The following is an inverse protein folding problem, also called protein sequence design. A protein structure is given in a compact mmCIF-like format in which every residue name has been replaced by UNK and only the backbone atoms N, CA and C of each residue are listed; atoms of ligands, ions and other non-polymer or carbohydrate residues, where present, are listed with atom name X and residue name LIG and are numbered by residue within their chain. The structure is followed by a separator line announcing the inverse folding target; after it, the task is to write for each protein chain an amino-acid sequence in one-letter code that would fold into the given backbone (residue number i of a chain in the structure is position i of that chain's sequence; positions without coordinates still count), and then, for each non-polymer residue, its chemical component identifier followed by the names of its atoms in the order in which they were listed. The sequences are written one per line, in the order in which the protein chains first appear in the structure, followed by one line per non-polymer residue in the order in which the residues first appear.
data_IF_108652923942
#
_entry.id   IF_108652923942
#
_cell.length_a   1.000
_cell.length_b   1.000
_cell.length_c   1.000
_cell.angle_alpha   90.00
_cell.angle_beta   90.00
_cell.angle_gamma   90.00
#
_symmetry.space_group_name_H-M   'P 1'
#
loop_
_entity.id
_entity.type
_entity.pdbx_description
1 polymer ?
#
# COMPACT_ATOMS: atom_id res chain seq x y z
N UNK A 1 45.37 12.74 52.31
CA UNK A 1 45.98 13.03 50.88
C UNK A 1 45.21 11.92 49.97
N UNK A 2 44.96 12.27 49.39
CA UNK A 2 43.66 11.45 48.41
C UNK A 2 44.29 12.21 46.78
N UNK A 3 44.38 10.60 46.02
CA UNK A 3 44.52 11.23 44.32
C UNK A 3 43.36 11.47 44.24
N UNK A 4 42.83 12.66 43.43
CA UNK A 4 41.67 12.65 41.85
C UNK A 4 41.87 12.88 40.92
N UNK A 5 41.31 11.65 40.54
CA UNK A 5 41.42 10.49 39.20
C UNK A 5 40.17 11.82 38.22
N UNK A 6 41.27 12.70 37.66
CA UNK A 6 40.66 12.81 36.39
C UNK A 6 40.08 12.34 35.65
N UNK A 7 38.57 11.90 35.33
CA UNK A 7 38.07 10.79 34.34
C UNK A 7 38.18 12.08 32.87
N UNK A 8 38.75 12.17 32.22
CA UNK A 8 38.36 12.31 30.39
C UNK A 8 37.01 11.80 29.88
N UNK A 9 35.98 12.31 29.68
CA UNK A 9 34.72 11.75 29.18
C UNK A 9 34.96 12.16 27.91
N UNK A 10 35.13 11.77 27.03
CA UNK A 10 35.45 11.39 25.56
C UNK A 10 33.74 11.39 24.83
N UNK A 11 33.59 12.70 24.81
CA UNK A 11 31.64 12.96 24.20
C UNK A 11 32.34 12.55 22.67
N UNK A 12 31.94 11.56 22.34
CA UNK A 12 32.20 11.02 21.08
C UNK A 12 30.05 11.79 20.11
N UNK A 13 30.55 12.83 19.56
CA UNK A 13 29.61 13.39 18.57
C UNK A 13 29.70 12.29 17.43
N UNK A 14 28.81 11.84 17.84
CA UNK A 14 28.03 11.35 16.92
C UNK A 14 27.59 12.18 15.82
N UNK A 15 27.94 12.91 14.54
CA UNK A 15 27.58 13.52 13.89
C UNK A 15 26.24 12.53 12.98
N UNK A 16 25.36 12.81 13.25
CA UNK A 16 24.40 12.19 12.07
C UNK A 16 24.31 12.58 10.81
N UNK A 17 24.73 12.30 9.84
CA UNK A 17 25.03 12.61 8.65
C UNK A 17 23.54 12.34 8.08
N UNK A 18 22.76 13.15 8.06
CA UNK A 18 20.96 13.29 7.61
C UNK A 18 21.74 12.64 6.24
N UNK A 19 20.65 11.90 5.57
CA UNK A 19 20.62 11.42 4.21
C UNK A 19 20.64 12.86 3.47
N UNK A 20 22.11 13.07 2.78
CA UNK A 20 22.15 14.26 1.96
C UNK A 20 21.57 13.86 0.48
N UNK A 21 20.35 15.14 0.18
CA UNK A 21 19.02 14.76 -0.69
C UNK A 21 19.30 16.55 -1.47
N UNK A 22 18.98 16.16 -2.86
CA UNK A 22 19.29 17.43 -4.11
C UNK A 22 20.78 17.63 -4.16
N UNK A 23 20.75 19.52 -4.64
CA UNK A 23 22.02 19.55 -4.90
C UNK A 23 23.17 19.04 -6.26
N UNK A 24 23.85 19.06 -6.51
CA UNK A 24 24.73 18.64 -7.41
C UNK A 24 24.19 17.10 -7.62
N UNK A 25 23.38 16.29 -8.59
CA UNK A 25 23.54 15.21 -8.81
C UNK A 25 24.60 14.36 -8.89
N UNK A 26 25.71 14.72 -9.45
CA UNK A 26 27.38 14.09 -9.51
C UNK A 26 27.88 13.84 -8.22
N UNK A 27 27.86 15.20 -7.26
CA UNK A 27 28.22 14.90 -6.33
C UNK A 27 27.19 13.97 -5.10
N UNK A 28 26.27 14.20 -5.48
CA UNK A 28 25.13 12.67 -4.68
C UNK A 28 25.66 11.27 -5.01
N UNK A 29 25.50 10.77 -6.00
CA UNK A 29 26.14 10.03 -7.14
C UNK A 29 27.96 9.45 -6.14
N UNK A 30 28.29 10.56 -6.01
CA UNK A 30 29.56 10.08 -5.37
C UNK A 30 29.89 9.71 -4.04
N UNK A 31 28.65 10.71 -3.28
CA UNK A 31 28.72 10.23 -2.08
C UNK A 31 28.08 8.72 -1.50
N UNK A 32 26.75 8.16 -2.61
CA UNK A 32 26.42 6.98 -2.59
C UNK A 32 27.09 5.84 -2.77
N UNK A 33 28.16 6.12 -3.76
CA UNK A 33 29.66 5.30 -3.81
C UNK A 33 30.12 5.14 -3.05
N UNK A 34 30.05 5.89 -1.90
CA UNK A 34 31.21 6.26 -1.08
C UNK A 34 30.71 5.35 -0.04
N UNK A 35 29.55 5.30 0.25
CA UNK A 35 28.43 4.85 1.36
C UNK A 35 28.19 3.42 0.74
N UNK A 36 28.59 2.83 -0.62
CA UNK A 36 28.88 1.39 -0.66
C UNK A 36 29.79 0.95 -0.57
N UNK A 37 31.24 2.00 -0.61
CA UNK A 37 32.65 0.94 -0.50
C UNK A 37 32.38 0.89 1.29
N UNK A 38 32.08 2.49 2.25
CA UNK A 38 32.22 2.28 3.54
C UNK A 38 31.39 0.79 4.27
N UNK A 39 30.12 -0.13 3.20
CA UNK A 39 29.67 -1.05 3.30
C UNK A 39 30.32 -2.40 3.11
N UNK A 40 31.59 -2.10 2.24
CA UNK A 40 32.28 -3.09 2.13
C UNK A 40 32.14 -3.83 0.96
N UNK A 41 31.32 -2.79 0.13
CA UNK A 41 31.69 -3.48 -1.41
C UNK A 41 32.56 -2.98 -2.43
N UNK A 42 33.14 -4.09 -2.96
CA UNK A 42 34.34 -3.71 -3.79
C UNK A 42 34.16 -2.88 -4.98
N UNK A 43 35.40 -2.12 -4.98
CA UNK A 43 35.55 -1.15 -6.20
C UNK A 43 34.90 -1.08 -7.13
N UNK A 44 35.21 -2.46 -7.88
CA UNK A 44 35.04 -3.05 -9.33
C UNK A 44 33.47 -3.04 -9.29
N UNK A 45 32.95 -4.00 -8.52
CA UNK A 45 31.08 -3.60 -8.22
C UNK A 45 30.74 -2.65 -8.03
N UNK A 46 30.87 -1.27 -7.38
CA UNK A 46 30.58 -0.53 -6.95
C UNK A 46 30.53 0.59 -8.61
N UNK A 47 31.36 0.64 -9.24
CA UNK A 47 31.50 1.18 -10.31
C UNK A 47 30.61 0.39 -11.40
N UNK A 48 30.76 -0.84 -11.78
CA UNK A 48 29.79 -1.73 -12.53
C UNK A 48 28.77 -1.27 -12.33
N UNK A 49 28.25 -1.24 -11.13
CA UNK A 49 26.65 -1.03 -10.78
C UNK A 49 26.20 0.52 -11.03
N UNK A 50 27.21 1.96 -10.97
CA UNK A 50 26.82 2.56 -10.80
C UNK A 50 27.03 3.32 -12.18
N UNK A 51 28.40 2.92 -13.18
CA UNK A 51 28.35 3.59 -14.30
C UNK A 51 27.63 4.14 -15.56
N UNK A 52 26.36 3.40 -15.31
CA UNK A 52 25.13 3.40 -15.99
C UNK A 52 24.03 4.47 -15.21
N UNK A 53 24.51 5.03 -14.29
CA UNK A 53 23.14 6.03 -13.20
C UNK A 53 23.39 7.12 -13.81
N UNK A 54 21.76 7.42 -14.08
CA UNK A 54 21.39 8.84 -14.74
C UNK A 54 20.18 9.13 -13.49
N UNK A 55 19.96 10.34 -13.68
CA UNK A 55 19.41 11.39 -13.34
C UNK A 55 17.80 11.54 -14.45
N UNK A 56 16.41 10.65 -14.00
CA UNK A 56 15.17 10.49 -15.08
C UNK A 56 14.23 11.42 -14.67
N UNK A 57 14.37 12.30 -15.44
CA UNK A 57 12.92 13.59 -14.92
C UNK A 57 11.87 13.10 -14.97
N UNK A 58 11.50 12.17 -15.57
CA UNK A 58 10.00 11.25 -16.39
C UNK A 58 9.37 10.79 -14.96
N UNK A 59 10.31 10.27 -14.07
CA UNK A 59 10.55 10.15 -12.99
C UNK A 59 9.87 10.82 -11.78
N UNK A 60 10.46 11.58 -11.60
CA UNK A 60 9.85 12.71 -11.17
C UNK A 60 7.99 13.62 -11.80
N UNK A 61 8.27 13.29 -12.48
CA UNK A 61 6.57 13.57 -13.41
C UNK A 61 5.63 12.67 -13.08
N UNK A 62 6.16 11.50 -12.84
CA UNK A 62 5.35 10.47 -12.70
C UNK A 62 5.11 10.29 -11.14
N UNK A 63 6.05 10.61 -10.70
CA UNK A 63 5.62 10.94 -8.92
C UNK A 63 5.01 12.02 -8.32
N UNK A 64 4.77 12.81 -9.32
CA UNK A 64 3.74 14.35 -9.01
C UNK A 64 2.51 14.17 -9.72
N UNK A 65 2.27 13.24 -10.50
CA UNK A 65 1.09 12.91 -11.36
C UNK A 65 0.09 11.89 -10.90
N UNK A 66 0.10 12.01 -10.08
CA UNK A 66 -0.60 10.51 -9.00
C UNK A 66 -2.32 11.13 -8.70
N UNK A 67 -3.44 10.85 -10.04
CA UNK A 67 -4.67 11.64 -9.99
C UNK A 67 -5.81 10.70 -9.82
N UNK A 68 -5.29 9.20 -9.95
CA UNK A 68 -6.29 8.54 -10.02
C UNK A 68 -6.84 8.09 -8.62
N UNK A 69 -6.23 7.73 -7.26
CA UNK A 69 -6.81 7.60 -6.37
C UNK A 69 -8.00 9.10 -6.08
N UNK A 70 -8.38 9.89 -6.98
CA UNK A 70 -8.84 10.93 -6.10
C UNK A 70 -10.79 10.44 -6.59
N UNK A 71 -10.73 9.20 -7.46
CA UNK A 71 -12.13 8.60 -7.76
C UNK A 71 -12.87 7.35 -6.74
N UNK A 72 -14.03 7.73 -6.43
CA UNK A 72 -14.89 7.09 -5.16
C UNK A 72 -14.67 5.56 -5.62
N UNK A 73 -14.61 4.72 -4.02
CA UNK A 73 -14.55 3.53 -4.50
C UNK A 73 -15.22 2.43 -5.47
N UNK A 74 -16.96 3.37 -5.81
CA UNK A 74 -17.77 2.31 -6.88
C UNK A 74 -17.28 2.60 -8.10
N UNK A 75 -16.82 3.66 -8.55
CA UNK A 75 -15.92 4.44 -9.86
C UNK A 75 -14.75 3.55 -10.02
N UNK A 76 -14.12 3.44 -8.75
CA UNK A 76 -12.60 2.81 -9.22
C UNK A 76 -12.92 1.25 -8.71
N UNK A 77 -13.35 0.65 -8.17
CA UNK A 77 -13.17 -1.15 -8.20
C UNK A 77 -14.23 -1.18 -9.94
N UNK A 78 -14.64 -0.29 -10.32
CA UNK A 78 -15.88 -1.14 -11.51
C UNK A 78 -14.77 -1.27 -12.85
N UNK A 79 -13.77 0.12 -12.58
CA UNK A 79 -12.48 0.14 -13.63
C UNK A 79 -11.53 -1.40 -13.49
N UNK A 80 -10.84 -1.36 -12.39
CA UNK A 80 -10.20 -2.05 -12.06
C UNK A 80 -10.57 -3.70 -11.65
N UNK A 81 -11.63 -4.10 -12.05
CA UNK A 81 -12.76 -5.45 -11.68
C UNK A 81 -13.36 -5.26 -12.80
N UNK A 82 -12.31 -4.86 -13.80
CA UNK A 82 -12.95 -5.64 -15.61
C UNK A 82 -13.24 -7.31 -15.65
N UNK A 83 -14.24 -7.47 -16.43
CA UNK A 83 -14.69 -8.91 -17.13
C UNK A 83 -13.59 -9.41 -17.76
N UNK A 84 -12.25 -8.86 -18.04
CA UNK A 84 -11.74 -9.49 -18.85
C UNK A 84 -10.60 -9.62 -17.56
N UNK A 85 -10.41 -8.83 -16.34
CA UNK A 85 -9.44 -9.11 -15.57
C UNK A 85 -9.86 -10.51 -14.48
N UNK A 86 -11.36 -10.56 -14.40
CA UNK A 86 -11.97 -11.58 -13.33
C UNK A 86 -11.35 -12.92 -14.55
N UNK A 87 -11.81 -12.85 -15.59
CA UNK A 87 -11.68 -14.11 -16.29
C UNK A 87 -10.39 -14.70 -16.56
N UNK A 88 -9.33 -13.73 -16.29
CA UNK A 88 -7.45 -13.72 -16.53
C UNK A 88 -7.23 -14.30 -15.47
N UNK A 89 -7.76 -13.64 -13.93
CA UNK A 89 -7.32 -14.10 -12.50
C UNK A 89 -8.21 -15.62 -12.98
N UNK A 90 -9.23 -16.08 -12.81
CA UNK A 90 -9.47 -17.62 -13.22
C UNK A 90 -8.64 -18.39 -13.49
N UNK A 91 -8.33 -18.00 -14.71
CA UNK A 91 -7.72 -18.80 -15.68
C UNK A 91 -6.04 -19.10 -15.23
N UNK A 92 -5.32 -18.17 -14.36
CA UNK A 92 -3.98 -17.99 -13.94
C UNK A 92 -4.53 -18.74 -12.51
N UNK A 93 -5.47 -18.74 -11.74
CA UNK A 93 -5.87 -19.33 -10.43
C UNK A 93 -5.76 -21.08 -10.65
N UNK A 94 -6.28 -21.32 -12.20
CA UNK A 94 -6.02 -22.70 -12.45
C UNK A 94 -4.67 -23.14 -13.01
N UNK A 95 -4.03 -22.56 -13.94
CA UNK A 95 -2.82 -22.57 -14.24
C UNK A 95 -1.79 -22.66 -12.91
N UNK A 96 -1.57 -21.91 -11.77
CA UNK A 96 -0.86 -21.67 -11.08
C UNK A 96 -1.51 -22.84 -9.44
N UNK A 97 -2.43 -23.54 -9.97
CA UNK A 97 -3.50 -24.22 -8.26
C UNK A 97 -2.50 -24.64 -7.78
N UNK A 98 -0.82 -25.43 -8.45
CA UNK A 98 0.01 -25.82 -7.50
C UNK A 98 0.94 -24.83 -6.65
N UNK A 99 1.01 -23.85 -6.77
CA UNK A 99 1.97 -22.69 -6.29
C UNK A 99 1.18 -21.81 -5.26
N UNK A 100 -0.04 -22.30 -5.94
CA UNK A 100 -1.22 -21.03 -5.09
C UNK A 100 -1.55 -22.01 -3.42
N UNK A 101 -1.53 -23.75 -4.04
CA UNK A 101 -1.48 -24.40 -2.56
C UNK A 101 -0.32 -24.44 -1.90
N UNK A 102 0.98 -24.57 -2.34
CA UNK A 102 1.90 -24.17 -1.32
C UNK A 102 2.45 -23.23 -0.87
N UNK A 103 1.45 -21.62 -1.25
CA UNK A 103 1.81 -20.51 -0.77
C UNK A 103 0.37 -20.65 0.59
N UNK A 104 -0.03 -21.22 -0.17
CA UNK A 104 -1.60 -21.17 1.38
C UNK A 104 -1.16 -21.86 2.43
N UNK A 105 -0.61 -23.29 1.78
CA UNK A 105 0.21 -24.28 3.16
C UNK A 105 1.56 -23.41 3.77
N UNK A 106 2.31 -22.51 3.27
CA UNK A 106 3.46 -22.53 3.92
C UNK A 106 3.35 -21.10 4.54
N UNK A 107 2.56 -20.26 3.91
CA UNK A 107 2.02 -18.17 4.53
C UNK A 107 0.30 -18.35 4.92
N UNK A 108 -0.34 -19.37 4.64
CA UNK A 108 -1.45 -18.74 5.08
C UNK A 108 -2.47 -18.13 4.23
N UNK A 109 -2.08 -17.51 2.64
CA UNK A 109 -2.40 -16.66 1.79
C UNK A 109 -3.04 -17.39 0.95
N UNK A 110 -4.48 -17.11 0.79
CA UNK A 110 -5.73 -17.62 -0.39
C UNK A 110 -5.22 -17.16 -1.57
N UNK A 111 -5.76 -17.86 -2.54
CA UNK A 111 -4.84 -17.32 -3.69
C UNK A 111 -5.96 -16.20 -4.48
N UNK A 112 -6.98 -15.84 -4.33
CA UNK A 112 -7.80 -14.78 -4.52
C UNK A 112 -7.12 -13.35 -4.19
N UNK A 113 -6.07 -13.54 -3.11
CA UNK A 113 -5.35 -12.63 -2.50
C UNK A 113 -4.27 -11.87 -3.72
N UNK A 114 -3.42 -13.15 -3.72
CA UNK A 114 -2.36 -12.66 -4.58
C UNK A 114 -3.11 -12.36 -6.06
N UNK A 115 -3.70 -12.95 -6.59
CA UNK A 115 -4.59 -12.62 -7.74
C UNK A 115 -4.85 -11.57 -8.01
N UNK A 116 -5.61 -10.53 -6.97
CA UNK A 116 -6.03 -9.42 -6.72
C UNK A 116 -4.76 -8.42 -7.10
N UNK A 117 -3.54 -8.45 -6.17
CA UNK A 117 -2.53 -7.84 -6.43
C UNK A 117 -1.94 -7.72 -7.47
N UNK A 118 -1.56 -9.47 -7.80
CA UNK A 118 -0.88 -9.56 -9.49
C UNK A 118 -1.95 -8.62 -10.63
N UNK A 119 -2.82 -8.72 -10.72
CA UNK A 119 -3.98 -8.77 -11.67
C UNK A 119 -3.77 -6.51 -11.53
N UNK A 120 -3.51 -6.29 -10.29
CA UNK A 120 -4.06 -4.64 -10.33
C UNK A 120 -2.18 -4.20 -10.40
N UNK A 121 -1.71 -4.76 -10.11
CA UNK A 121 0.08 -4.22 -10.52
C UNK A 121 0.23 -4.12 -11.38
N UNK A 122 -0.16 -5.27 -12.45
CA UNK A 122 0.69 -5.83 -13.35
C UNK A 122 -0.18 -6.20 -14.99
N UNK A 123 -1.46 -6.68 -14.51
CA UNK A 123 -2.47 -7.28 -15.31
C UNK A 123 -1.83 -8.66 -15.77
N UNK A 124 -1.19 -9.26 -14.50
CA UNK A 124 -0.95 -10.56 -14.65
C UNK A 124 0.66 -11.24 -15.32
N UNK A 125 1.50 -9.60 -15.10
CA UNK A 125 2.55 -9.71 -15.74
C UNK A 125 2.83 -9.01 -16.90
N UNK A 126 2.09 -8.24 -17.53
CA UNK A 126 1.65 -7.97 -19.13
C UNK A 126 2.17 -6.82 -19.25
N UNK A 127 2.16 -5.79 -17.64
CA UNK A 127 2.71 -4.49 -18.04
C UNK A 127 3.63 -4.50 -16.50
N UNK A 128 4.13 -4.61 -16.61
CA UNK A 128 5.28 -4.82 -15.35
C UNK A 128 6.48 -3.27 -15.88
N UNK A 129 6.26 -2.37 -16.03
CA UNK A 129 6.88 -1.33 -16.13
C UNK A 129 8.08 -0.78 -17.28
N UNK A 130 8.55 0.13 -17.91
CA UNK A 130 9.84 0.29 -18.66
C UNK A 130 10.48 1.58 -18.43
N UNK A 131 10.14 1.55 -17.08
CA UNK A 131 11.47 2.40 -16.46
C UNK A 131 12.85 1.68 -15.99
N UNK A 132 14.19 2.34 -16.16
CA UNK A 132 15.12 1.30 -15.61
C UNK A 132 15.19 1.74 -13.82
N UNK A 133 14.85 1.04 -13.14
CA UNK A 133 15.00 0.70 -11.90
C UNK A 133 16.28 1.14 -11.00
N UNK A 134 17.04 1.25 -11.12
CA UNK A 134 18.41 1.73 -10.62
C UNK A 134 17.94 3.62 -10.51
N UNK A 135 17.74 4.31 -12.04
CA UNK A 135 17.50 5.55 -12.19
C UNK A 135 16.42 5.98 -11.61
N UNK A 136 15.53 5.61 -11.60
CA UNK A 136 14.29 5.79 -10.88
C UNK A 136 14.49 5.69 -9.29
N UNK A 137 15.27 4.67 -8.82
CA UNK A 137 15.36 4.72 -7.56
C UNK A 137 16.74 6.01 -7.09
N UNK A 138 17.69 6.34 -7.72
CA UNK A 138 18.60 7.02 -7.46
C UNK A 138 17.57 8.64 -7.41
N UNK A 139 16.98 8.93 -8.83
CA UNK A 139 16.28 9.95 -8.81
C UNK A 139 15.37 10.79 -7.78
N UNK A 140 14.62 9.16 -7.29
CA UNK A 140 13.93 9.82 -5.80
C UNK A 140 14.79 9.51 -5.04
N UNK A 141 15.64 8.72 -4.67
CA UNK A 141 16.49 9.41 -3.73
C UNK A 141 17.19 10.67 -3.37
N UNK A 142 17.77 11.19 -4.36
CA UNK A 142 17.95 12.35 -4.70
C UNK A 142 16.80 13.57 -4.53
N UNK A 143 16.17 13.01 -4.58
CA UNK A 143 14.55 14.20 -4.85
C UNK A 143 13.95 14.51 -2.93
N UNK A 144 14.63 15.66 -2.20
CA UNK A 144 14.25 15.46 -1.48
C UNK A 144 12.75 15.00 -0.61
N UNK A 145 11.98 14.85 -1.11
CA UNK A 145 10.91 14.16 -1.24
C UNK A 145 10.40 13.56 0.02
N UNK A 146 11.00 12.06 -0.56
CA UNK A 146 11.36 10.96 -0.29
C UNK A 146 12.62 10.33 0.38
N UNK A 147 13.78 10.43 0.36
CA UNK A 147 14.74 10.00 0.23
C UNK A 147 15.15 8.55 1.32
N UNK A 148 14.21 9.22 2.50
CA UNK A 148 14.65 7.98 3.26
C UNK A 148 14.06 6.42 3.47
N UNK A 149 12.97 6.84 1.99
CA UNK A 149 12.64 5.18 1.62
C UNK A 149 13.35 4.88 0.23
N UNK A 150 13.84 5.82 -0.23
CA UNK A 150 14.48 4.88 -1.52
C UNK A 150 15.86 4.95 -1.37
N UNK A 151 16.59 5.79 -0.34
CA UNK A 151 18.03 5.85 -0.50
C UNK A 151 18.64 4.29 0.04
N UNK A 152 17.66 3.30 0.70
CA UNK A 152 18.04 2.07 1.53
C UNK A 152 17.93 1.21 -0.37
N UNK A 153 16.96 1.16 -0.75
CA UNK A 153 16.53 0.64 -2.16
C UNK A 153 17.95 0.55 -3.03
N UNK A 154 18.82 1.88 -3.22
CA UNK A 154 19.41 1.57 -4.03
C UNK A 154 20.56 0.67 -3.24
N UNK A 155 20.67 0.26 -2.11
CA UNK A 155 21.99 -0.67 -1.28
C UNK A 155 21.14 -2.04 -1.69
N UNK A 156 19.87 -2.49 -1.60
CA UNK A 156 19.31 -3.50 -1.63
C UNK A 156 19.60 -3.65 -3.40
N UNK A 157 19.32 -2.95 -4.41
CA UNK A 157 19.42 -3.07 -5.39
C UNK A 157 21.33 -3.19 -6.13
N UNK A 158 22.08 -2.94 -5.51
CA UNK A 158 23.57 -3.23 -5.63
C UNK A 158 23.86 -4.39 -4.81
N UNK A 159 23.10 -4.94 -3.93
CA UNK A 159 22.98 -6.63 -3.53
C UNK A 159 22.52 -7.45 -4.16
N UNK A 160 21.46 -7.23 -4.92
CA UNK A 160 20.88 -8.33 -6.02
C UNK A 160 21.52 -7.99 -7.00
N UNK A 161 22.16 -7.00 -7.53
CA UNK A 161 23.16 -7.48 -8.46
C UNK A 161 24.53 -8.01 -8.22
N UNK A 162 25.28 -7.85 -7.00
CA UNK A 162 25.83 -8.93 -6.85
C UNK A 162 25.68 -10.55 -6.45
N UNK A 163 24.46 -10.45 -6.18
CA UNK A 163 24.03 -12.47 -6.34
C UNK A 163 23.52 -12.05 -8.31
N UNK A 164 23.53 -11.65 -8.86
CA UNK A 164 23.24 -11.81 -10.75
C UNK A 164 21.44 -11.94 -10.15
N UNK A 165 21.22 -11.55 -9.76
CA UNK A 165 19.21 -11.01 -9.44
C UNK A 165 19.04 -9.95 -10.32
N UNK A 166 19.96 -8.29 -10.20
CA UNK A 166 19.50 -7.43 -10.84
C UNK A 166 20.78 -7.19 -11.95
N UNK A 167 20.48 -6.42 -12.72
CA UNK A 167 21.12 -5.58 -13.94
C UNK A 167 20.50 -4.23 -13.88
N UNK A 168 22.28 -3.26 -13.78
CA UNK A 168 21.55 -1.82 -13.60
C UNK A 168 21.13 -1.08 -14.67
N UNK A 169 21.39 -1.77 -16.50
CA UNK A 169 21.22 -1.32 -17.27
C UNK A 169 19.69 -1.95 -17.65
N UNK A 170 19.81 -3.41 -17.37
CA UNK A 170 18.26 -4.17 -18.13
C UNK A 170 17.14 -4.24 -17.32
N UNK A 171 17.63 -4.10 -16.11
CA UNK A 171 16.23 -4.27 -15.11
C UNK A 171 15.48 -3.14 -15.19
N UNK A 172 14.02 -3.25 -15.56
CA UNK A 172 12.83 -2.00 -15.98
C UNK A 172 12.47 -2.34 -14.47
N UNK A 173 11.41 -1.71 -14.36
CA UNK A 173 9.86 -1.65 -13.35
C UNK A 173 9.10 -0.22 -13.42
N UNK A 174 8.16 0.05 -12.75
CA UNK A 174 7.42 0.95 -12.46
C UNK A 174 8.81 2.01 -12.12
N UNK A 175 7.82 3.48 -12.26
CA UNK A 175 8.64 4.70 -11.93
C UNK A 175 9.01 4.58 -10.49
N UNK A 176 8.73 4.05 -9.67
CA UNK A 176 9.25 4.17 -8.28
C UNK A 176 10.09 3.26 -7.87
N UNK A 177 11.06 2.39 -8.67
CA UNK A 177 11.33 1.84 -8.79
C UNK A 177 10.90 0.23 -8.29
N UNK A 178 9.67 -0.50 -8.25
CA UNK A 178 9.31 -1.41 -7.94
C UNK A 178 9.55 -2.49 -9.13
N UNK A 179 9.73 -3.94 -8.53
CA UNK A 179 10.38 -4.78 -9.85
C UNK A 179 9.35 -5.75 -10.08
N UNK A 180 8.93 -6.45 -11.12
CA UNK A 180 8.52 -7.34 -11.48
C UNK A 180 6.95 -7.67 -11.35
N UNK A 181 6.28 -9.18 -11.77
CA UNK A 181 4.89 -9.06 -11.96
C UNK A 181 4.24 -8.60 -10.82
N UNK A 182 4.60 -8.32 -9.37
CA UNK A 182 3.34 -7.74 -8.51
C UNK A 182 4.40 -6.82 -7.98
N UNK A 183 5.55 -5.79 -8.46
CA UNK A 183 5.64 -4.45 -8.48
C UNK A 183 6.39 -4.61 -6.80
N UNK A 184 7.57 -5.32 -6.68
CA UNK A 184 8.35 -4.88 -5.24
C UNK A 184 9.54 -4.39 -5.32
N UNK A 185 9.67 -3.90 -4.18
CA UNK A 185 11.16 -2.75 -3.92
C UNK A 185 11.76 -3.93 -3.62
N UNK A 186 13.34 -3.39 -4.31
CA UNK A 186 14.47 -4.06 -3.67
C UNK A 186 14.69 -4.64 -2.53
N UNK A 187 14.39 -4.20 -1.36
CA UNK A 187 15.04 -4.26 -0.18
C UNK A 187 13.50 -5.31 0.51
N UNK A 188 12.41 -5.26 -0.47
CA UNK A 188 11.54 -6.61 0.26
C UNK A 188 11.73 -8.04 -0.61
N UNK A 189 12.68 -7.88 -1.86
CA UNK A 189 13.35 -8.76 -2.41
C UNK A 189 14.31 -9.46 -1.91
N UNK A 190 15.36 -9.07 -1.19
CA UNK A 190 15.95 -9.10 -0.09
C UNK A 190 16.05 -9.74 0.86
N UNK A 191 14.70 -9.06 1.50
CA UNK A 191 13.65 -9.88 3.25
C UNK A 191 13.06 -11.07 2.58
N UNK A 192 12.61 -11.51 1.49
CA UNK A 192 11.14 -12.16 1.30
C UNK A 192 11.26 -12.73 -0.36
N UNK A 193 12.31 -12.58 -1.03
CA UNK A 193 12.67 -13.25 -2.75
C UNK A 193 12.44 -15.03 -2.36
N UNK A 194 11.88 -15.09 -3.01
CA UNK A 194 11.87 -16.85 -2.53
C UNK A 194 11.69 -17.16 -4.13
N UNK A 195 12.32 -18.45 -4.10
CA UNK A 195 12.94 -19.06 -5.46
C UNK A 195 11.71 -20.49 -5.49
N UNK A 196 10.67 -19.82 -6.31
CA UNK A 196 9.35 -20.57 -6.53
C UNK A 196 9.41 -21.98 -7.46
N UNK A 197 9.71 -21.69 -8.24
CA UNK A 197 10.28 -22.82 -9.70
C UNK A 197 11.49 -23.52 -8.86
N UNK A 198 12.32 -23.51 -8.42
CA UNK A 198 13.44 -24.50 -7.92
C UNK A 198 15.25 -24.31 -8.41
N UNK A 199 14.88 -22.64 -9.65
CA UNK A 199 16.38 -22.80 -10.32
C UNK A 199 17.22 -22.29 -10.17
N UNK A 200 17.21 -21.88 -8.17
CA UNK A 200 18.60 -21.22 -7.80
C UNK A 200 18.43 -19.94 -7.25
N UNK A 201 17.77 -19.10 -8.16
CA UNK A 201 17.42 -17.84 -8.55
C UNK A 201 15.90 -17.62 -8.19
N UNK A 202 15.73 -15.82 -7.65
CA UNK A 202 14.38 -14.94 -7.77
C UNK A 202 14.55 -14.15 -8.72
N UNK A 203 13.38 -14.38 -9.88
CA UNK A 203 13.24 -13.88 -11.25
C UNK A 203 11.71 -13.22 -11.03
N UNK A 204 11.50 -12.20 -9.98
CA UNK A 204 10.31 -11.26 -10.36
C UNK A 204 9.57 -11.19 -11.94
N UNK A 205 10.38 -10.90 -12.68
CA UNK A 205 10.15 -10.82 -13.64
C UNK A 205 9.83 -11.21 -15.10
N UNK A 206 10.42 -12.77 -15.39
CA UNK A 206 10.00 -13.91 -15.82
C UNK A 206 9.60 -14.84 -15.31
N UNK A 207 9.68 -15.27 -14.13
CA UNK A 207 9.07 -16.14 -13.15
C UNK A 207 7.69 -15.89 -12.43
N UNK A 208 6.80 -16.64 -12.83
CA UNK A 208 5.38 -16.08 -12.21
C UNK A 208 5.30 -16.90 -11.04
N UNK A 209 6.01 -17.76 -10.64
CA UNK A 209 6.52 -18.65 -9.20
C UNK A 209 7.23 -18.29 -8.55
N UNK A 210 7.99 -17.59 -8.57
CA UNK A 210 8.70 -16.91 -7.62
C UNK A 210 8.17 -15.54 -7.63
N UNK A 211 7.53 -14.86 -8.38
CA UNK A 211 6.54 -13.68 -8.11
C UNK A 211 5.44 -13.86 -7.23
N UNK A 212 5.19 -14.93 -7.41
CA UNK A 212 3.85 -15.41 -6.34
C UNK A 212 4.22 -15.79 -5.19
N UNK A 213 5.12 -16.70 -4.96
CA UNK A 213 6.08 -17.31 -3.55
C UNK A 213 6.35 -16.11 -2.85
N UNK A 214 7.47 -14.78 -3.53
CA UNK A 214 7.31 -13.90 -2.97
C UNK A 214 6.56 -12.72 -2.27
N UNK A 215 5.23 -12.78 -3.02
CA UNK A 215 4.16 -12.16 -2.63
C UNK A 215 3.63 -12.66 -1.44
N UNK A 216 3.48 -14.01 -1.35
CA UNK A 216 2.95 -14.70 -0.38
C UNK A 216 3.50 -14.46 0.83
N UNK A 217 5.17 -14.48 0.72
CA UNK A 217 5.79 -14.26 1.89
C UNK A 217 6.08 -13.07 2.17
N UNK A 218 6.14 -11.54 1.34
CA UNK A 218 5.56 -10.41 1.55
C UNK A 218 4.42 -10.21 2.73
N UNK A 219 3.38 -10.90 1.89
CA UNK A 219 2.00 -10.47 3.00
C UNK A 219 2.19 -11.25 4.11
N UNK A 220 2.98 -12.64 4.52
CA UNK A 220 3.48 -13.40 5.82
C UNK A 220 4.07 -12.42 6.80
N UNK A 221 5.17 -11.99 5.74
CA UNK A 221 6.22 -10.73 6.68
C UNK A 221 5.45 -9.60 7.53
N UNK A 222 4.61 -9.26 6.45
CA UNK A 222 3.37 -8.09 6.55
C UNK A 222 2.39 -8.04 7.88
N UNK A 223 2.56 -9.01 8.20
CA UNK A 223 1.63 -9.54 9.14
C UNK A 223 -0.19 -10.55 8.97
N UNK A 224 0.67 -10.95 7.50
CA UNK A 224 -0.86 -12.23 7.75
C UNK A 224 -1.19 -12.80 8.06
N UNK A 225 -2.42 -13.40 8.53
CA UNK A 225 -2.97 -14.13 9.92
C UNK A 225 -3.96 -15.34 8.79
N UNK A 226 -3.33 -16.31 9.41
CA UNK A 226 -4.13 -17.98 8.18
C UNK A 226 -5.53 -18.18 8.94
N UNK A 227 -5.56 -18.54 7.94
CA UNK A 227 -7.26 -18.21 8.38
C UNK A 227 -8.21 -17.07 8.88
N UNK A 228 -7.83 -16.18 8.83
CA UNK A 228 -8.45 -14.45 9.37
C UNK A 228 -9.42 -14.31 7.60
N UNK A 229 -10.41 -13.88 7.94
CA UNK A 229 -10.73 -13.30 6.51
C UNK A 229 -10.12 -11.54 6.60
N UNK A 230 -10.51 -10.68 5.82
CA UNK A 230 -10.28 -9.72 5.32
C UNK A 230 -11.36 -8.83 5.19
N UNK A 231 -12.12 -9.37 4.33
CA UNK A 231 -13.42 -8.05 4.01
C UNK A 231 -14.36 -9.04 3.92
N UNK A 232 -15.59 -8.53 4.38
CA UNK A 232 -17.12 -9.21 4.29
C UNK A 232 -18.25 -8.03 4.16
N UNK A 233 -18.77 -8.27 3.50
CA UNK A 233 -19.93 -7.35 3.03
C UNK A 233 -21.17 -7.52 4.14
N UNK A 234 -21.66 -6.96 4.46
CA UNK A 234 -22.74 -6.50 5.27
C UNK A 234 -24.15 -5.59 5.20
N UNK A 235 -25.05 -6.12 6.08
CA UNK A 235 -26.00 -4.83 5.82
C UNK A 235 -26.54 -4.46 7.26
N UNK A 236 -26.34 -3.29 6.92
CA UNK A 236 -26.71 -2.47 8.63
C UNK A 236 -28.37 -2.13 8.76
N UNK A 237 -28.66 -2.03 10.36
CA UNK A 237 -30.34 -1.77 10.62
C UNK A 237 -30.22 0.02 10.23
N UNK A 238 -30.79 0.15 9.85
CA UNK A 238 -31.46 2.08 9.54
C UNK A 238 -31.11 2.59 10.68
N UNK A 239 -31.61 2.26 12.30
CA UNK A 239 -30.95 2.68 13.09
C UNK A 239 -29.37 2.80 14.15
N UNK A 240 -28.78 2.44 13.07
CA UNK A 240 -27.38 2.13 13.37
C UNK A 240 -26.83 3.48 13.84
N UNK A 241 -25.53 3.08 14.57
CA UNK A 241 -24.73 4.53 15.11
C UNK A 241 -23.78 4.98 14.27
N UNK A 242 -23.81 5.52 12.91
CA UNK A 242 -22.64 5.63 12.15
C UNK A 242 -21.39 6.22 12.78
N UNK A 243 -21.34 7.02 14.05
CA UNK A 243 -20.15 7.30 14.19
C UNK A 243 -19.06 5.99 14.55
N UNK A 244 -19.78 4.71 15.13
CA UNK A 244 -19.03 3.52 15.43
C UNK A 244 -18.65 3.00 14.08
N UNK A 245 -18.58 3.83 13.32
CA UNK A 245 -17.88 3.52 11.70
C UNK A 245 -16.74 3.90 11.86
N UNK A 246 -15.68 3.17 11.37
CA UNK A 246 -14.04 3.14 10.54
C UNK A 246 -13.18 2.39 11.05
N UNK A 247 -11.84 1.98 9.89
CA UNK A 247 -11.16 1.23 10.14
C UNK A 247 -9.98 1.55 11.73
N UNK A 248 -10.38 3.03 12.54
CA UNK A 248 -9.79 3.10 13.52
C UNK A 248 -10.61 2.40 15.27
N UNK A 249 -11.83 1.77 14.66
CA UNK A 249 -12.98 1.73 15.50
C UNK A 249 -13.29 -0.03 15.23
N UNK A 250 -12.45 -0.62 16.12
CA UNK A 250 -12.54 -2.08 16.08
C UNK A 250 -13.31 -2.75 17.54
N UNK A 251 -14.03 -3.33 16.66
CA UNK A 251 -15.22 -4.24 18.15
C UNK A 251 -15.11 -5.85 17.83
N UNK A 252 -15.42 -6.76 18.95
CA UNK A 252 -15.45 -7.76 18.23
C UNK A 252 -17.20 -8.18 17.67
N UNK A 253 -16.63 -8.95 16.83
CA UNK A 253 -18.36 -9.56 15.99
C UNK A 253 -19.36 -9.54 16.57
N UNK A 254 -19.14 -10.19 17.98
CA UNK A 254 -20.52 -10.56 18.81
C UNK A 254 -21.10 -9.20 19.05
N UNK A 255 -20.46 -8.15 19.35
CA UNK A 255 -21.13 -6.67 19.64
C UNK A 255 -21.48 -6.29 18.11
N UNK A 256 -21.30 -6.22 16.97
CA UNK A 256 -21.59 -6.23 15.61
C UNK A 256 -23.01 -6.91 15.26
N UNK A 257 -23.26 -8.36 15.91
CA UNK A 257 -24.26 -9.19 15.78
C UNK A 257 -25.16 -8.51 16.77
N UNK A 258 -24.81 -8.30 18.28
CA UNK A 258 -25.99 -7.81 19.13
C UNK A 258 -26.40 -6.36 18.42
N UNK A 259 -25.65 -5.31 18.08
CA UNK A 259 -26.29 -3.82 17.28
C UNK A 259 -26.55 -4.37 15.79
N UNK A 260 -26.86 -5.46 15.80
CA UNK A 260 -27.64 -5.73 14.02
C UNK A 260 -27.25 -6.08 12.99
N UNK A 261 -25.62 -5.79 13.15
CA UNK A 261 -25.04 -6.08 11.59
C UNK A 261 -25.18 -7.75 11.61
N UNK A 262 -25.42 -7.73 10.02
CA UNK A 262 -25.31 -9.30 9.44
C UNK A 262 -24.79 -9.10 8.14
N UNK A 263 -24.45 -10.22 7.86
CA UNK A 263 -23.64 -10.45 6.43
C UNK A 263 -24.60 -10.47 5.29
N UNK A 264 -24.04 -9.93 4.37
CA UNK A 264 -25.17 -9.79 3.22
C UNK A 264 -25.01 -11.13 2.80
N UNK A 265 -24.50 -11.84 2.97
CA UNK A 265 -24.16 -13.45 2.75
C UNK A 265 -23.67 -14.19 3.16
N UNK A 266 -24.09 -15.74 3.54
CA UNK A 266 -24.10 -16.71 4.96
C UNK A 266 -23.99 -15.92 6.11
N UNK A 267 -23.00 -16.20 7.13
CA UNK A 267 -22.81 -16.09 8.56
C UNK A 267 -21.72 -14.89 8.64
N UNK A 268 -21.50 -14.07 9.70
CA UNK A 268 -20.76 -13.28 10.14
C UNK A 268 -18.96 -14.11 10.35
N UNK A 269 -17.90 -13.46 10.28
CA UNK A 269 -17.16 -14.83 10.83
C UNK A 269 -17.27 -14.87 12.62
N UNK A 270 -16.60 -15.35 13.07
CA UNK A 270 -16.44 -16.07 14.53
C UNK A 270 -16.85 -14.59 15.09
N UNK A 271 -17.27 -14.73 16.43
CA UNK A 271 -17.50 -13.89 17.16
C UNK A 271 -16.22 -13.09 18.23
N UNK A 272 -15.41 -13.71 18.51
CA UNK A 272 -13.97 -13.53 18.98
C UNK A 272 -13.42 -12.60 18.25
N UNK A 273 -13.21 -12.58 17.16
CA UNK A 273 -12.75 -11.77 15.99
C UNK A 273 -12.70 -10.07 16.09
N UNK A 274 -11.78 -9.61 16.40
CA UNK A 274 -12.08 -8.24 15.83
C UNK A 274 -12.57 -7.74 14.45
N UNK A 275 -13.19 -6.76 14.25
CA UNK A 275 -13.33 -6.21 12.95
C UNK A 275 -13.94 -4.39 12.58
N UNK A 276 -13.52 -3.79 12.19
CA UNK A 276 -14.05 -2.41 11.87
C UNK A 276 -15.22 -2.36 10.93
N UNK A 277 -16.03 -1.54 10.98
CA UNK A 277 -17.28 -1.59 10.12
C UNK A 277 -16.82 -0.55 9.14
N UNK A 278 -16.54 -0.46 7.62
CA UNK A 278 -15.58 0.50 6.91
C UNK A 278 -17.36 0.65 5.57
N UNK A 279 -17.38 2.12 5.54
CA UNK A 279 -18.37 2.76 4.24
C UNK A 279 -17.47 3.69 3.49
N UNK A 280 -16.76 3.11 2.52
CA UNK A 280 -16.10 3.31 1.59
C UNK A 280 -16.86 4.76 0.91
N UNK A 281 -18.09 4.70 0.61
CA UNK A 281 -18.83 5.86 0.29
C UNK A 281 -20.04 6.10 1.02
N UNK A 282 -19.67 6.43 1.94
CA UNK A 282 -20.70 6.66 3.19
C UNK A 282 -21.93 5.17 3.60
N UNK A 283 -23.04 6.35 4.16
CA UNK A 283 -23.93 4.90 4.77
C UNK A 283 -25.24 4.15 3.53
N UNK A 284 -25.61 5.44 2.70
CA UNK A 284 -26.38 4.25 1.45
C UNK A 284 -25.31 3.89 0.63
N UNK A 285 -24.41 4.14 0.71
CA UNK A 285 -23.53 2.92 -0.16
C UNK A 285 -23.37 1.36 0.45
N UNK A 286 -22.52 0.98 -0.18
CA UNK A 286 -22.16 -0.32 0.49
C UNK A 286 -20.97 -0.69 1.82
N UNK A 287 -21.28 -1.74 2.48
CA UNK A 287 -20.48 -1.34 3.75
C UNK A 287 -20.17 -3.35 3.98
N UNK A 288 -18.95 -2.81 4.56
CA UNK A 288 -18.14 -4.19 5.00
C UNK A 288 -17.43 -3.95 6.59
N UNK A 289 -17.54 -5.43 6.99
CA UNK A 289 -16.53 -5.65 8.03
C UNK A 289 -15.16 -5.73 7.56
N UNK A 290 -14.11 -4.96 8.02
CA UNK A 290 -12.94 -5.23 7.80
C UNK A 290 -12.09 -5.72 9.05
N UNK A 291 -11.74 -6.91 8.96
CA UNK A 291 -11.15 -7.94 9.50
C UNK A 291 -9.40 -7.49 9.94
N UNK A 292 -8.55 -8.05 10.71
CA UNK A 292 -6.92 -8.02 10.93
C UNK A 292 -6.54 -8.36 9.48
N UNK A 293 -6.74 -8.88 8.76
CA UNK A 293 -6.00 -9.33 7.39
C UNK A 293 -6.25 -7.95 6.66
N UNK A 294 -7.59 -7.10 6.22
CA UNK A 294 -7.01 -6.24 5.64
C UNK A 294 -6.13 -5.14 5.92
N UNK A 295 -6.09 -5.11 7.28
CA UNK A 295 -4.67 -4.32 7.44
C UNK A 295 -3.50 -4.31 6.89
N UNK A 296 -3.16 -5.92 6.40
CA UNK A 296 -2.15 -6.20 5.64
C UNK A 296 -1.94 -5.62 3.82
N UNK A 297 -3.41 -5.07 3.55
CA UNK A 297 -3.54 -4.17 2.48
C UNK A 297 -3.35 -3.15 2.23
N UNK A 298 -2.93 -2.58 3.78
CA UNK A 298 -2.67 -1.13 3.44
C UNK A 298 -1.06 -0.99 4.06
N UNK A 299 -0.29 -1.71 4.38
CA UNK A 299 1.50 -2.06 4.78
C UNK A 299 1.59 -2.13 2.97
N UNK A 300 0.43 -3.34 1.96
CA UNK A 300 1.08 -3.11 0.61
C UNK A 300 0.70 -2.27 -0.37
N UNK A 301 0.06 -1.32 0.26
CA UNK A 301 -0.54 0.26 -0.48
C UNK A 301 -1.26 0.90 0.56
N UNK A 302 -1.13 2.15 1.06
CA UNK A 302 -1.43 3.24 1.67
C UNK A 302 -2.83 4.00 0.73
N UNK A 303 -3.47 3.70 -0.03
CA UNK A 303 -4.50 4.10 -0.48
C UNK A 303 -5.71 3.57 -0.44
N UNK A 304 -6.85 4.16 0.68
CA UNK A 304 -7.36 3.40 1.15
C UNK A 304 -8.62 2.81 -0.08
N UNK A 305 -9.07 3.57 -1.15
CA UNK A 305 -9.92 3.16 -2.33
C UNK A 305 -9.37 1.73 -2.88
N UNK A 306 -7.75 2.00 -3.11
CA UNK A 306 -6.80 0.69 -3.65
C UNK A 306 -7.33 -0.56 -2.77
N UNK A 307 -6.83 -0.31 -1.60
CA UNK A 307 -6.95 -1.85 -0.63
C UNK A 307 -8.02 -1.80 -0.49
N UNK A 308 -9.15 -1.21 -0.32
CA UNK A 308 -10.84 -2.03 -0.67
C UNK A 308 -11.08 -2.65 -1.66
N UNK A 309 -10.44 -2.29 -2.84
CA UNK A 309 -10.48 -2.35 -4.15
C UNK A 309 -10.07 -3.84 -4.35
N UNK A 310 -8.93 -3.66 -3.78
CA UNK A 310 -8.16 -5.30 -3.90
C UNK A 310 -8.62 -6.41 -3.11
N UNK A 311 -8.75 -5.88 -1.83
CA UNK A 311 -9.44 -6.73 -0.74
C UNK A 311 -10.74 -7.14 -1.17
N UNK A 312 -11.79 -6.28 -1.91
CA UNK A 312 -13.00 -6.67 -2.38
C UNK A 312 -12.71 -7.96 -3.58
N UNK A 313 -12.17 -7.14 -4.91
CA UNK A 313 -11.37 -8.50 -5.77
C UNK A 313 -11.05 -9.80 -5.12
N UNK A 314 -10.69 -10.17 -4.35
CA UNK A 314 -10.17 -11.11 -3.83
C UNK A 314 -11.20 -11.88 -3.31
N UNK A 315 -12.18 -11.01 -2.44
CA UNK A 315 -13.24 -11.53 -2.06
C UNK A 315 -14.49 -12.13 -3.00
N UNK A 316 -14.57 -11.56 -4.60
CA UNK A 316 -15.20 -12.41 -5.34
C UNK A 316 -14.04 -13.32 -6.01
N UNK A 317 -13.07 -13.15 -6.34
CA UNK A 317 -12.60 -14.53 -6.39
C UNK A 317 -12.35 -15.90 -5.63
N UNK A 318 -12.84 -15.39 -4.29
CA UNK A 318 -13.33 -16.22 -3.15
C UNK A 318 -15.01 -16.87 -3.43
N UNK A 319 -15.70 -16.63 -4.51
CA UNK A 319 -16.82 -16.95 -4.68
C UNK A 319 -17.73 -16.04 -4.15
N UNK A 320 -17.73 -15.05 -3.96
CA UNK A 320 -18.89 -14.15 -3.17
C UNK A 320 -19.42 -13.08 -4.02
N UNK A 321 -20.68 -12.70 -3.72
CA UNK A 321 -21.48 -11.87 -5.34
C UNK A 321 -20.84 -10.83 -4.93
N UNK A 322 -20.93 -9.88 -6.49
CA UNK A 322 -20.75 -8.19 -6.50
C UNK A 322 -21.70 -7.55 -5.33
N UNK A 323 -20.89 -6.56 -5.02
CA UNK A 323 -21.39 -5.84 -3.67
C UNK A 323 -22.92 -4.91 -4.21
N UNK A 324 -23.73 -4.62 -3.61
CA UNK A 324 -24.95 -3.84 -4.18
C UNK A 324 -24.06 -2.13 -3.54
N UNK A 325 -24.36 -1.67 -4.72
CA UNK A 325 -23.90 -0.53 -4.65
C UNK A 325 -24.83 0.72 -4.00
N UNK A 326 -26.13 0.53 -3.72
CA UNK A 326 -26.94 1.13 -2.86
C UNK A 326 -27.06 2.32 -3.77
N UNK A 327 -27.36 3.47 -2.88
CA UNK A 327 -27.84 4.89 -3.48
C UNK A 327 -26.81 5.74 -2.96
N UNK A 328 -25.51 6.06 -3.02
CA UNK A 328 -24.83 7.22 -2.04
C UNK A 328 -24.81 8.35 -2.76
N UNK A 329 -24.73 9.44 -1.68
CA UNK A 329 -24.93 10.48 -1.42
C UNK A 329 -23.84 10.76 -2.39
N UNK A 330 -23.69 12.31 -3.30
CA UNK A 330 -22.83 12.72 -4.23
C UNK A 330 -21.77 12.79 -3.13
N UNK A 331 -20.42 12.82 -3.24
CA UNK A 331 -19.22 12.95 -3.17
C UNK A 331 -18.53 14.15 -3.60
N UNK A 332 -17.57 14.79 -2.85
CA UNK A 332 -17.22 16.18 -3.40
C UNK A 332 -16.07 15.82 -4.61
N UNK A 333 -16.09 16.84 -5.52
CA UNK A 333 -14.87 16.23 -6.58
C UNK A 333 -13.33 17.12 -5.86
N UNK A 334 -11.93 17.21 -6.40
CA UNK A 334 -10.94 17.26 -5.99
C UNK A 334 -10.85 18.80 -4.88
N UNK A 335 -11.25 19.57 -6.26
CA UNK A 335 -11.02 21.12 -5.70
C UNK A 335 -12.08 21.54 -3.71
N UNK A 336 -13.36 20.97 -4.29
CA UNK A 336 -14.03 20.70 -3.40
C UNK A 336 -13.81 19.56 -1.71
N UNK A 337 -12.89 18.91 -2.57
CA UNK A 337 -12.00 17.98 -1.11
C UNK A 337 -11.26 19.05 -0.37
N UNK A 338 -10.68 20.08 -1.31
CA UNK A 338 -9.26 20.60 -0.77
C UNK A 338 -9.97 22.25 -0.17
N UNK A 339 -10.91 22.14 0.08
CA UNK A 339 -12.35 23.60 0.56
C UNK A 339 -12.75 23.19 1.58
N UNK A 340 -13.43 21.56 1.84
CA UNK A 340 -13.38 20.91 2.98
C UNK A 340 -12.53 20.76 3.83
N UNK A 341 -11.30 20.16 3.24
CA UNK A 341 -10.15 19.57 3.84
C UNK A 341 -9.68 21.45 4.49
N UNK A 342 -9.27 22.49 4.16
CA UNK A 342 -9.06 23.67 4.54
C UNK A 342 -10.37 24.38 5.45
N UNK A 343 -11.28 23.84 5.22
CA UNK A 343 -12.42 24.13 6.30
C UNK A 343 -11.87 23.19 7.70
N UNK A 344 -11.84 21.97 7.89
CA UNK A 344 -11.33 21.49 8.68
C UNK A 344 -10.32 22.06 9.44
N UNK A 345 -9.01 21.82 8.96
CA UNK A 345 -8.17 22.74 9.14
C UNK A 345 -8.54 23.77 10.09
N UNK A 346 -8.85 25.24 9.59
CA UNK A 346 -9.90 26.31 10.49
C UNK A 346 -10.42 25.64 12.26
N UNK A 347 -11.15 24.49 11.74
CA UNK A 347 -11.89 24.63 13.04
C UNK A 347 -11.17 23.35 13.93
N UNK A 348 -9.40 23.38 13.78
CA UNK A 348 -8.58 22.49 14.72
C UNK A 348 -8.38 21.32 13.93
N UNK A 349 -9.00 20.39 13.37
CA UNK A 349 -8.54 19.31 12.78
C UNK A 349 -7.25 18.97 11.90
N UNK A 350 -6.22 18.33 12.73
CA UNK A 350 -4.96 18.01 12.01
C UNK A 350 -5.03 17.24 10.63
N UNK A 351 -5.54 17.85 9.70
CA UNK A 351 -5.32 17.62 7.63
C UNK A 351 -3.99 17.33 7.63
N UNK A 352 -3.35 17.36 7.82
CA UNK A 352 -1.67 17.29 7.35
C UNK A 352 -1.59 18.00 6.04
N UNK A 353 -1.56 17.18 4.85
CA UNK A 353 -1.69 17.86 3.79
C UNK A 353 -3.13 17.94 3.07
N UNK A 354 -3.59 19.07 2.37
CA UNK A 354 -4.38 20.02 2.09
C UNK A 354 -3.89 19.38 0.28
N UNK A 355 -4.63 18.47 -0.33
CA UNK A 355 -4.26 17.49 -1.34
C UNK A 355 -5.38 16.98 -2.02
N UNK A 356 -6.71 17.12 -2.11
CA UNK A 356 -8.10 16.73 -2.17
C UNK A 356 -8.24 15.61 -2.40
N UNK A 357 -7.59 14.50 -1.24
CA UNK A 357 -7.66 13.18 -0.95
C UNK A 357 -8.48 13.29 0.05
N UNK A 358 -9.63 11.96 0.27
CA UNK A 358 -10.12 11.76 1.17
C UNK A 358 -9.80 10.55 2.04
N UNK A 359 -8.12 11.02 2.46
CA UNK A 359 -7.63 10.16 3.43
C UNK A 359 -8.03 9.43 5.18
N UNK A 360 -7.49 9.17 5.65
CA UNK A 360 -8.18 8.88 6.80
C UNK A 360 -8.22 10.16 7.79
N UNK A 361 -7.18 11.11 7.87
CA UNK A 361 -7.61 12.25 8.56
C UNK A 361 -8.73 12.77 8.25
N UNK A 362 -8.71 13.10 6.98
CA UNK A 362 -9.96 13.95 6.57
C UNK A 362 -11.23 13.06 6.54
N UNK A 363 -11.07 11.74 6.68
CA UNK A 363 -12.39 10.76 6.91
C UNK A 363 -12.94 11.63 8.60
N UNK A 364 -12.10 11.08 9.27
CA UNK A 364 -11.94 11.44 10.81
C UNK A 364 -12.38 12.92 11.43
N UNK A 365 -12.06 13.68 10.68
CA UNK A 365 -12.22 15.29 10.87
C UNK A 365 -14.02 14.98 10.39
N UNK A 366 -14.16 14.88 9.00
CA UNK A 366 -15.48 14.90 8.31
C UNK A 366 -16.13 14.15 9.84
N UNK A 367 -16.16 13.34 9.69
CA UNK A 367 -17.27 12.31 10.82
C UNK A 367 -17.51 13.32 12.47
N UNK A 368 -16.82 13.66 12.85
CA UNK A 368 -16.58 14.35 13.95
C UNK A 368 -17.25 15.78 14.08
N UNK A 369 -17.00 16.69 12.59
CA UNK A 369 -17.99 17.30 12.14
C UNK A 369 -19.58 16.83 12.22
N UNK A 370 -19.49 16.18 11.26
CA UNK A 370 -21.11 15.32 10.93
C UNK A 370 -21.73 15.12 12.61
N UNK A 371 -20.69 14.57 13.22
CA UNK A 371 -21.74 13.86 14.61
C UNK A 371 -22.20 15.27 15.20
N UNK A 372 -21.02 16.22 15.13
CA UNK A 372 -21.18 17.51 16.05
C UNK A 372 -22.70 18.32 15.40
N UNK A 373 -22.93 18.30 14.09
CA UNK A 373 -23.56 18.82 13.33
C UNK A 373 -25.18 18.04 12.94
N UNK A 374 -25.22 17.21 13.50
CA UNK A 374 -26.83 15.74 13.63
C UNK A 374 -26.46 15.45 12.06
N UNK A 375 -25.66 15.65 11.57
CA UNK A 375 -25.32 14.64 10.13
C UNK A 375 -25.64 13.33 10.74
N UNK A 376 -25.43 12.29 9.38
CA UNK A 376 -25.30 11.27 9.95
C UNK A 376 -23.55 10.82 10.13
N UNK A 377 -22.75 10.42 10.69
CA UNK A 377 -21.69 10.47 11.29
C UNK A 377 -20.57 9.37 10.53
N UNK A 378 -21.22 9.04 9.08
CA UNK A 378 -20.62 7.90 8.47
C UNK A 378 -19.07 8.45 7.50
N UNK A 379 -18.30 9.51 7.88
CA UNK A 379 -17.09 10.00 7.29
C UNK A 379 -16.93 10.18 5.94
N UNK A 380 -18.51 10.25 5.14
CA UNK A 380 -18.34 10.69 4.02
C UNK A 380 -18.76 12.60 3.29
N UNK A 381 -17.81 13.33 3.06
CA UNK A 381 -18.71 14.42 3.16
C UNK A 381 -18.96 14.75 1.44
N UNK A 382 -20.15 15.54 2.02
CA UNK A 382 -21.23 15.92 1.08
C UNK A 382 -21.02 17.30 0.55
N UNK A 383 -21.23 18.05 -0.44
CA UNK A 383 -21.84 19.01 -0.91
C UNK A 383 -22.55 19.72 0.15
N UNK A 384 -23.75 19.20 0.96
CA UNK A 384 -24.09 19.80 2.00
C UNK A 384 -23.48 20.04 3.52
N UNK A 385 -22.35 19.03 3.53
CA UNK A 385 -21.88 19.28 4.77
C UNK A 385 -20.65 20.21 4.57
N UNK A 386 -20.11 20.48 2.89
CA UNK A 386 -19.65 21.42 2.78
C UNK A 386 -19.53 23.09 3.40
N UNK A 387 -21.31 23.08 2.31
CA UNK A 387 -21.70 24.11 2.74
C UNK A 387 -22.22 24.56 4.57
N UNK A 388 -22.01 23.42 5.43
CA UNK A 388 -22.57 23.65 6.40
C UNK A 388 -21.65 24.35 7.02
N UNK A 389 -19.92 23.69 6.78
CA UNK A 389 -18.56 23.96 7.42
C UNK A 389 -18.31 25.60 6.29
N UNK A 390 -18.72 25.86 5.56
CA UNK A 390 -18.15 27.05 5.09
C UNK A 390 -18.86 28.50 5.39
N UNK A 391 -20.02 28.12 6.68
CA UNK A 391 -20.18 29.26 7.03
C UNK A 391 -19.90 29.29 8.43
#
# INVERSE_FOLDING_TARGET
MRPLLLILAFVFSATTLGASCGGNFGQFLNTIRQEAHDLGYSSILVNEFFDAAQQDPKVLKADRSQGIFQKDFITFSQILISEHRLKDAKKNAAKYASIFKRINDKFGVPPGVLLAFWGFETDFGANQGNFNTLNSLITLAHDCRRPDLFRPQIFAALELFKRGEFDPVLTTGAWAGEIGMIQILPGDIIESGTDGDGDGRVDLQNSALDALMTGGHVLKRLGWQVNEPWLQEIELPKSFDWAMTGLNKAYPVSLWKVLGVTARNGALFDDASQASVLLPVGHKGPAFLAYPNFNVYFEWNQSLVYVTTAAYFATILGGEPTYEVGTPDKGLNALQMQDIQTNLARRGHNMGKIDGILGSKTRAAVQAEQQRLGFPADAWPTPELLRRLSR
#
